data_IF_390610227834
#
_entry.id   IF_390610227834
#
_cell.length_a   1.000
_cell.length_b   1.000
_cell.length_c   1.000
_cell.angle_alpha   90.00
_cell.angle_beta   90.00
_cell.angle_gamma   90.00
#
_symmetry.space_group_name_H-M   'P 1'
#
loop_
_entity.id
_entity.type
_entity.pdbx_description
1 polymer ?
#
# COMPACT_ATOMS: atom_id res chain seq x y z
N UNK A 1 -18.87 9.99 -20.24
CA UNK A 1 -19.12 8.83 -20.34
C UNK A 1 -19.90 7.52 -19.70
N UNK A 2 -20.66 8.07 -18.46
CA UNK A 2 -21.47 7.22 -18.14
C UNK A 2 -22.84 7.35 -18.66
N UNK A 3 -23.14 8.24 -19.56
CA UNK A 3 -24.45 8.18 -20.17
C UNK A 3 -24.66 7.79 -21.14
N UNK A 4 -23.57 6.87 -21.75
CA UNK A 4 -23.41 5.92 -23.28
C UNK A 4 -23.88 4.53 -22.44
N UNK A 5 -23.38 4.11 -21.31
CA UNK A 5 -23.97 2.70 -21.20
C UNK A 5 -24.98 2.26 -20.25
N UNK A 6 -25.90 3.17 -19.39
CA UNK A 6 -26.92 2.88 -18.79
C UNK A 6 -28.14 4.04 -19.66
N UNK A 7 -29.07 3.20 -20.18
CA UNK A 7 -30.15 4.61 -21.14
C UNK A 7 -31.00 5.04 -20.50
N UNK A 8 -31.08 5.09 -19.24
CA UNK A 8 -31.34 5.94 -18.24
C UNK A 8 -31.15 6.71 -16.87
N UNK A 9 -31.26 8.12 -17.52
CA UNK A 9 -30.71 9.17 -16.02
C UNK A 9 -30.94 8.73 -14.64
N UNK A 10 -31.68 7.69 -14.33
CA UNK A 10 -31.93 7.40 -12.76
C UNK A 10 -31.16 6.43 -12.44
N UNK A 11 -30.96 5.53 -13.44
CA UNK A 11 -29.59 4.56 -12.97
C UNK A 11 -28.18 4.94 -12.61
N UNK A 12 -27.86 5.72 -13.93
CA UNK A 12 -26.49 6.88 -13.40
C UNK A 12 -26.43 7.14 -12.25
N UNK A 13 -27.61 8.39 -11.71
CA UNK A 13 -27.59 8.31 -10.48
C UNK A 13 -27.57 7.55 -9.31
N UNK A 14 -28.05 6.83 -9.52
CA UNK A 14 -28.28 5.35 -8.69
C UNK A 14 -26.81 5.12 -8.21
N UNK A 15 -26.65 4.64 -9.14
CA UNK A 15 -25.00 3.89 -9.13
C UNK A 15 -23.80 5.22 -8.64
N UNK A 16 -23.91 6.45 -9.31
CA UNK A 16 -23.28 7.49 -8.90
C UNK A 16 -23.22 8.03 -7.37
N UNK A 17 -24.05 7.71 -6.54
CA UNK A 17 -24.82 8.02 -5.33
C UNK A 17 -24.41 6.77 -4.57
N UNK A 18 -24.43 5.56 -5.30
CA UNK A 18 -23.72 4.30 -4.53
C UNK A 18 -22.29 4.09 -3.77
N UNK A 19 -21.45 4.84 -5.29
CA UNK A 19 -19.93 4.96 -5.43
C UNK A 19 -19.68 5.45 -4.55
N UNK A 20 -20.74 6.85 -4.26
CA UNK A 20 -19.88 7.90 -3.28
C UNK A 20 -20.39 7.41 -1.65
N UNK A 21 -21.50 6.86 -1.42
CA UNK A 21 -21.43 6.29 -0.32
C UNK A 21 -20.26 5.15 0.45
N UNK A 22 -19.98 4.42 -0.56
CA UNK A 22 -19.03 3.44 -0.32
C UNK A 22 -17.60 4.19 -0.43
N UNK A 23 -17.25 4.96 -1.49
CA UNK A 23 -15.76 6.00 -1.45
C UNK A 23 -15.05 6.51 -0.47
N UNK A 24 -15.90 7.47 0.17
CA UNK A 24 -15.19 8.33 1.60
C UNK A 24 -15.63 7.77 2.21
N UNK A 25 -16.47 6.91 2.89
CA UNK A 25 -15.50 5.71 4.37
C UNK A 25 -14.26 5.10 4.19
N UNK A 26 -14.45 4.27 2.60
CA UNK A 26 -12.54 4.06 1.98
C UNK A 26 -12.14 5.02 2.35
N UNK A 27 -11.98 6.01 1.75
CA UNK A 27 -11.00 7.02 2.23
C UNK A 27 -10.49 7.48 3.62
N UNK A 28 -11.83 7.55 4.18
CA UNK A 28 -11.31 8.11 5.63
C UNK A 28 -10.72 6.77 6.64
N UNK A 29 -11.16 5.43 6.28
CA UNK A 29 -10.80 4.51 6.70
C UNK A 29 -9.20 3.89 6.20
N UNK A 30 -8.54 4.21 5.08
CA UNK A 30 -7.19 4.45 4.64
C UNK A 30 -6.50 5.21 5.36
N UNK A 31 -6.56 6.42 5.66
CA UNK A 31 -5.85 7.64 5.80
C UNK A 31 -5.82 7.67 7.29
N UNK A 32 -6.86 6.70 8.16
CA UNK A 32 -6.79 6.72 9.17
C UNK A 32 -5.76 5.54 10.13
N UNK A 33 -5.90 4.51 8.83
CA UNK A 33 -4.99 3.70 9.33
C UNK A 33 -3.42 3.72 8.93
N UNK A 34 -2.80 4.22 8.00
CA UNK A 34 -2.09 5.04 7.45
C UNK A 34 -1.32 6.24 8.46
N UNK A 35 -2.09 6.58 9.00
CA UNK A 35 -1.80 7.74 10.52
C UNK A 35 -1.18 7.03 11.53
N UNK A 36 -2.00 5.92 11.53
CA UNK A 36 -1.84 4.50 12.96
C UNK A 36 -0.41 4.13 12.50
N UNK A 37 -0.18 3.74 11.40
CA UNK A 37 0.95 3.23 11.04
C UNK A 37 2.39 4.19 11.37
N UNK A 38 2.27 5.24 11.24
CA UNK A 38 3.09 6.08 11.12
C UNK A 38 3.18 6.32 12.61
N UNK A 39 2.62 6.82 13.61
CA UNK A 39 2.51 6.92 14.66
C UNK A 39 3.07 5.40 15.32
N UNK A 40 3.01 4.58 14.98
CA UNK A 40 3.68 3.70 15.95
C UNK A 40 5.00 3.21 15.12
N UNK A 41 5.16 3.92 14.09
CA UNK A 41 6.95 4.01 13.65
C UNK A 41 7.64 4.98 14.14
N UNK A 42 6.69 5.89 14.24
CA UNK A 42 7.54 7.45 15.22
C UNK A 42 7.82 6.59 16.58
N UNK A 43 6.85 6.08 17.58
CA UNK A 43 7.11 5.60 18.80
C UNK A 43 8.23 4.81 18.61
N UNK A 44 8.23 3.38 17.87
CA UNK A 44 9.56 2.96 17.45
C UNK A 44 10.87 3.92 17.65
N UNK A 45 10.82 5.08 17.40
CA UNK A 45 12.18 6.00 16.95
C UNK A 45 12.55 5.64 15.31
N UNK A 46 11.92 5.05 14.73
CA UNK A 46 12.79 5.17 13.13
C UNK A 46 12.32 6.59 12.84
N UNK A 47 11.70 7.25 12.67
CA UNK A 47 12.21 8.60 12.13
C UNK A 47 12.79 9.88 12.92
N UNK A 48 13.14 10.33 11.58
CA UNK A 48 14.10 11.90 12.08
C UNK A 48 13.04 12.77 12.38
N UNK A 49 13.40 12.74 13.83
CA UNK A 49 12.05 14.29 14.83
C UNK A 49 11.20 13.55 14.84
N UNK A 50 11.42 11.94 15.19
CA UNK A 50 10.39 10.72 16.26
C UNK A 50 9.23 12.05 17.12
N UNK A 51 10.19 12.55 18.30
CA UNK A 51 9.68 13.36 18.90
C UNK A 51 8.54 14.42 18.64
N UNK A 52 8.79 14.82 16.90
CA UNK A 52 7.71 15.91 16.57
C UNK A 52 6.43 15.15 16.23
N UNK A 53 6.67 13.65 15.40
CA UNK A 53 5.50 12.79 14.63
C UNK A 53 4.80 12.33 15.76
N UNK A 54 5.30 11.93 16.86
CA UNK A 54 4.89 10.65 18.07
C UNK A 54 4.11 11.55 18.91
N UNK A 55 3.71 13.05 19.18
CA UNK A 55 3.66 13.86 20.03
C UNK A 55 1.91 13.55 19.48
N UNK A 56 0.98 12.83 20.53
CA UNK A 56 -0.47 13.26 20.94
C UNK A 56 -0.88 14.41 21.37
N UNK A 57 -1.74 14.59 20.49
CA UNK A 57 -2.18 15.55 21.75
C UNK A 57 -2.87 15.32 22.77
N UNK A 58 -2.79 15.52 24.24
CA UNK A 58 -3.66 14.97 25.25
C UNK A 58 -5.15 14.96 25.04
N UNK A 59 -5.72 15.46 24.74
CA UNK A 59 -7.30 15.98 24.14
C UNK A 59 -7.82 15.26 23.52
N UNK A 60 -7.52 15.07 22.05
CA UNK A 60 -7.86 13.82 20.60
C UNK A 60 -7.30 13.03 20.80
N UNK A 61 -6.23 12.36 21.63
CA UNK A 61 -5.87 10.63 21.66
C UNK A 61 -5.74 10.43 20.34
N UNK A 62 -5.51 11.29 19.25
CA UNK A 62 -5.03 11.45 17.74
C UNK A 62 -3.87 12.43 17.20
N UNK A 63 -3.03 11.13 17.08
CA UNK A 63 -1.33 11.64 16.71
C UNK A 63 -2.21 13.27 15.38
N UNK A 64 -2.20 14.08 15.57
CA UNK A 64 -2.67 15.40 14.60
C UNK A 64 -1.43 15.59 13.83
N UNK A 65 -0.17 15.22 14.01
CA UNK A 65 0.61 15.63 13.00
C UNK A 65 1.04 14.53 12.20
N UNK A 66 1.14 13.40 12.53
CA UNK A 66 1.02 12.11 11.83
C UNK A 66 -0.46 12.25 10.82
N UNK A 67 -1.21 12.43 11.13
CA UNK A 67 -2.60 12.49 9.99
C UNK A 67 -2.40 13.41 9.38
N UNK A 68 -1.76 15.22 9.80
CA UNK A 68 -1.41 16.32 8.77
C UNK A 68 -0.38 15.38 7.60
N UNK A 69 0.55 15.03 7.97
CA UNK A 69 1.63 14.79 6.99
C UNK A 69 1.22 13.16 6.26
N UNK A 70 0.18 12.34 7.22
CA UNK A 70 -0.42 11.25 5.95
C UNK A 70 -2.07 12.08 4.89
N UNK A 71 -2.18 13.14 5.11
CA UNK A 71 -3.16 13.97 4.16
C UNK A 71 -2.46 15.08 3.07
N UNK A 72 -0.70 15.53 3.55
CA UNK A 72 -0.43 16.03 2.43
C UNK A 72 0.21 15.02 1.23
N UNK A 73 0.72 13.78 1.97
CA UNK A 73 1.32 12.99 0.85
C UNK A 73 0.61 12.72 -0.45
N UNK A 74 -1.17 12.57 -0.15
CA UNK A 74 -1.85 12.53 -1.19
C UNK A 74 -2.12 13.65 -1.82
N UNK A 75 -2.54 14.53 -1.28
CA UNK A 75 -2.45 16.01 -2.10
C UNK A 75 -1.57 16.03 -2.97
N UNK A 76 0.11 16.54 -2.44
CA UNK A 76 0.77 16.35 -3.24
C UNK A 76 1.18 15.57 -4.55
N UNK A 77 0.56 14.37 -4.38
CA UNK A 77 0.29 13.01 -5.04
C UNK A 77 -0.37 13.72 -6.79
N UNK A 78 -1.80 14.10 -5.97
CA UNK A 78 -2.77 14.67 -6.83
C UNK A 78 -2.47 15.85 -7.90
N UNK A 79 -1.33 16.95 -7.24
CA UNK A 79 -0.92 17.95 -7.18
C UNK A 79 -0.15 17.18 -8.99
N UNK A 80 0.73 16.65 -8.80
CA UNK A 80 1.17 15.77 -9.94
C UNK A 80 0.47 15.26 -10.55
N UNK A 81 -0.52 14.74 -10.37
CA UNK A 81 -1.91 14.34 -11.95
C UNK A 81 -2.39 15.32 -12.71
N UNK A 82 -2.08 17.09 -12.39
CA UNK A 82 -2.32 18.39 -13.27
C UNK A 82 -0.94 18.46 -14.29
N UNK A 83 0.18 17.61 -13.68
CA UNK A 83 1.67 18.11 -14.57
C UNK A 83 1.67 17.34 -15.69
N UNK A 84 1.61 15.98 -15.84
CA UNK A 84 2.16 15.45 -16.99
C UNK A 84 1.86 13.91 -16.73
N UNK A 85 0.87 13.27 -17.54
CA UNK A 85 0.14 11.89 -17.81
C UNK A 85 1.61 10.73 -18.00
N UNK A 86 2.61 11.15 -17.92
CA UNK A 86 4.22 9.94 -17.88
C UNK A 86 4.56 10.51 -16.30
N UNK A 87 4.23 11.38 -15.76
CA UNK A 87 4.65 11.65 -14.24
C UNK A 87 3.86 10.60 -13.32
N UNK A 88 2.54 10.55 -14.03
CA UNK A 88 1.50 9.60 -13.02
C UNK A 88 1.72 7.95 -13.83
N UNK A 89 2.41 7.80 -14.48
CA UNK A 89 2.56 6.72 -14.92
C UNK A 89 3.97 6.23 -14.23
N UNK A 90 5.04 6.87 -14.05
CA UNK A 90 5.84 7.03 -13.04
C UNK A 90 5.55 6.36 -11.56
N UNK A 91 4.80 7.35 -11.02
CA UNK A 91 4.41 6.96 -9.53
C UNK A 91 3.59 6.19 -8.95
N UNK A 92 2.73 5.64 -10.29
CA UNK A 92 1.79 4.29 -10.16
C UNK A 92 2.84 3.15 -10.10
N UNK A 93 3.67 2.77 -11.15
CA UNK A 93 4.21 1.94 -11.13
C UNK A 93 5.47 1.66 -9.72
N UNK A 94 5.75 3.10 -8.86
CA UNK A 94 6.40 3.22 -7.85
C UNK A 94 6.08 2.80 -6.49
N UNK A 95 4.70 3.21 -6.63
CA UNK A 95 3.89 2.56 -5.38
C UNK A 95 3.16 1.31 -5.38
N UNK A 96 3.33 0.33 -6.46
CA UNK A 96 3.01 -1.35 -7.24
C UNK A 96 4.43 -1.89 -6.22
N UNK A 97 5.43 -1.49 -6.98
CA UNK A 97 6.81 -1.93 -6.59
C UNK A 97 7.05 -1.91 -5.13
N UNK A 98 6.67 -0.70 -4.47
CA UNK A 98 6.73 -0.78 -2.61
C UNK A 98 6.11 -1.19 -2.24
N UNK A 99 4.79 -1.57 -2.60
CA UNK A 99 3.87 -2.71 -2.12
C UNK A 99 4.55 -4.32 -2.48
N UNK A 100 5.16 -4.66 -3.61
CA UNK A 100 5.74 -5.83 -3.78
C UNK A 100 6.64 -6.15 -2.52
N UNK A 101 7.65 -4.97 -2.77
CA UNK A 101 9.03 -4.92 -1.58
C UNK A 101 8.70 -5.08 0.06
N UNK A 102 7.15 -4.14 0.04
CA UNK A 102 6.35 -4.44 1.41
C UNK A 102 6.43 -5.82 1.91
N UNK A 103 5.56 -6.35 0.92
CA UNK A 103 5.05 -8.11 1.13
C UNK A 103 5.99 -9.18 0.93
N UNK A 104 7.31 -8.98 0.74
CA UNK A 104 8.57 -9.39 0.53
C UNK A 104 9.36 -9.19 1.99
N UNK A 105 9.16 -7.89 2.74
CA UNK A 105 9.58 -8.12 3.61
C UNK A 105 9.21 -8.55 4.49
N UNK A 106 7.67 -8.71 4.48
CA UNK A 106 7.30 -9.82 5.80
C UNK A 106 7.15 -11.33 5.20
N UNK A 107 6.97 -11.45 4.15
CA UNK A 107 7.38 -13.03 3.96
C UNK A 107 9.10 -13.43 4.41
N UNK A 108 9.97 -12.19 4.08
CA UNK A 108 11.43 -12.69 4.61
C UNK A 108 11.58 -12.81 6.09
N UNK A 109 11.03 -12.21 6.73
CA UNK A 109 10.79 -11.88 8.19
C UNK A 109 10.20 -12.92 8.75
N UNK A 110 8.75 -13.71 8.13
CA UNK A 110 8.65 -14.59 8.87
C UNK A 110 9.41 -15.94 8.46
N UNK A 111 9.91 -16.08 7.34
CA UNK A 111 10.80 -17.49 7.08
C UNK A 111 12.32 -17.03 8.05
N UNK A 112 12.52 -15.90 8.00
CA UNK A 112 14.02 -16.04 8.87
C UNK A 112 13.51 -16.29 10.38
N UNK A 113 12.41 -15.67 10.95
CA UNK A 113 11.98 -16.03 12.43
C UNK A 113 11.81 -17.40 12.71
N UNK A 114 11.13 -18.37 11.60
CA UNK A 114 10.66 -19.39 11.56
C UNK A 114 12.16 -20.70 11.51
N UNK A 115 13.37 -19.78 10.48
CA UNK A 115 14.41 -20.45 10.47
C UNK A 115 15.12 -20.47 11.49
N UNK A 116 15.36 -19.14 12.72
CA UNK A 116 15.93 -18.82 13.28
C UNK A 116 15.65 -19.59 15.29
N UNK A 117 14.30 -19.98 14.70
CA UNK A 117 13.74 -20.07 15.98
C UNK A 117 13.53 -19.09 17.13
N UNK A 118 13.68 -17.68 16.83
CA UNK A 118 13.70 -16.73 17.60
C UNK A 118 11.99 -16.83 18.20
N UNK A 119 11.96 -16.84 19.66
CA UNK A 119 10.40 -17.14 20.66
C UNK A 119 9.94 -15.91 19.83
N UNK A 120 10.30 -15.02 19.67
CA UNK A 120 9.14 -13.43 19.32
C UNK A 120 7.40 -13.72 18.53
N UNK A 121 7.46 -14.80 18.68
CA UNK A 121 6.22 -15.22 18.17
C UNK A 121 4.70 -15.57 19.46
N UNK A 122 3.89 -14.80 19.55
CA UNK A 122 3.37 -15.00 20.78
C UNK A 122 2.26 -16.21 20.72
N UNK A 123 2.55 -17.30 21.47
CA UNK A 123 2.04 -18.81 21.39
C UNK A 123 0.41 -18.84 20.26
N UNK A 124 -0.27 -17.94 20.46
CA UNK A 124 -1.35 -17.21 19.99
C UNK A 124 -1.32 -17.19 18.58
N UNK A 125 -0.50 -17.20 18.04
CA UNK A 125 0.13 -16.03 16.34
C UNK A 125 0.64 -17.63 15.38
N UNK A 126 0.57 -18.53 16.06
CA UNK A 126 0.53 -20.17 15.09
C UNK A 126 -0.84 -20.23 14.52
N UNK A 127 -0.87 -20.02 13.09
CA UNK A 127 -1.89 -20.36 12.01
C UNK A 127 -2.21 -21.86 12.02
N UNK A 128 -2.50 -22.48 13.08
CA UNK A 128 -1.82 -23.81 13.39
C UNK A 128 -1.38 -24.75 12.47
N UNK A 129 -0.77 -24.40 11.21
CA UNK A 129 0.28 -25.27 10.12
C UNK A 129 1.27 -25.13 10.89
N UNK A 130 1.74 -26.24 10.64
CA UNK A 130 2.98 -27.01 11.29
C UNK A 130 4.47 -26.25 10.79
N UNK A 131 5.55 -26.60 11.61
CA UNK A 131 6.29 -25.65 11.08
C UNK A 131 6.60 -25.98 9.79
N UNK A 132 7.16 -27.10 9.08
CA UNK A 132 7.34 -27.57 7.72
C UNK A 132 6.46 -26.75 6.54
N UNK A 133 5.58 -26.59 6.79
CA UNK A 133 4.38 -26.38 5.86
C UNK A 133 4.51 -24.59 6.35
N UNK A 134 4.42 -23.95 7.17
CA UNK A 134 4.78 -22.64 7.22
C UNK A 134 6.26 -21.96 6.16
N UNK A 135 7.27 -22.77 6.43
CA UNK A 135 8.34 -22.44 5.28
C UNK A 135 8.22 -22.35 3.92
N UNK A 136 7.45 -23.71 3.65
CA UNK A 136 7.15 -23.81 2.03
C UNK A 136 6.68 -22.76 2.02
N UNK A 137 5.19 -22.51 2.45
CA UNK A 137 4.68 -21.24 2.16
C UNK A 137 5.32 -19.85 2.12
N UNK A 138 5.91 -19.74 2.68
CA UNK A 138 6.64 -18.35 2.83
C UNK A 138 7.86 -18.39 1.82
N UNK A 139 8.51 -19.42 1.01
CA UNK A 139 9.26 -19.64 0.24
C UNK A 139 8.56 -19.39 -1.28
N UNK A 140 7.45 -20.55 -1.24
CA UNK A 140 6.26 -20.19 -2.44
C UNK A 140 6.24 -19.10 -2.62
N UNK A 141 5.70 -17.84 -1.65
CA UNK A 141 5.26 -16.55 -1.37
C UNK A 141 6.65 -15.70 -2.15
N UNK A 142 7.44 -15.67 -1.77
CA UNK A 142 8.58 -14.91 -2.09
C UNK A 142 9.03 -15.61 -3.70
N UNK A 143 8.80 -16.65 -3.90
CA UNK A 143 8.81 -17.17 -5.11
C UNK A 143 7.80 -16.38 -6.23
N UNK A 144 6.57 -16.60 -6.09
CA UNK A 144 5.82 -16.36 -6.66
C UNK A 144 5.67 -14.24 -6.40
N UNK A 145 6.11 -13.58 -5.57
CA UNK A 145 6.22 -12.03 -5.45
C UNK A 145 7.32 -12.00 -6.69
N UNK A 146 8.47 -12.46 -6.50
CA UNK A 146 9.41 -12.33 -6.99
C UNK A 146 9.75 -12.66 -8.84
N UNK A 147 8.71 -13.73 -9.51
CA UNK A 147 8.07 -13.89 -10.33
C UNK A 147 7.08 -12.58 -10.60
N UNK A 148 6.33 -12.35 -10.08
CA UNK A 148 5.08 -11.70 -10.51
C UNK A 148 5.58 -9.85 -10.79
N UNK A 149 6.98 -9.87 -9.62
CA UNK A 149 7.50 -8.34 -9.79
C UNK A 149 7.95 -8.20 -11.18
N UNK A 150 8.76 -9.55 -11.67
CA UNK A 150 9.74 -9.38 -12.91
C UNK A 150 8.06 -9.49 -13.89
N UNK A 151 7.52 -10.22 -14.05
CA UNK A 151 5.95 -9.51 -15.09
C UNK A 151 5.56 -8.69 -15.18
N UNK A 152 5.67 -7.70 -13.77
CA UNK A 152 5.01 -6.45 -13.91
C UNK A 152 5.87 -5.56 -14.64
N UNK A 153 7.28 -5.46 -14.71
CA UNK A 153 7.83 -4.48 -15.38
C UNK A 153 7.81 -4.77 -17.08
N UNK A 154 7.55 -5.85 -17.55
CA UNK A 154 6.92 -6.23 -19.09
C UNK A 154 5.60 -5.15 -19.09
N UNK A 155 5.61 -4.22 -19.77
CA UNK A 155 4.59 -3.84 -20.43
C UNK A 155 3.29 -4.95 -20.91
N UNK A 156 2.11 -4.78 -21.09
CA UNK A 156 1.04 -5.54 -21.70
C UNK A 156 0.77 -5.26 -23.10
N UNK A 157 1.58 -4.81 -23.77
CA UNK A 157 1.76 -4.27 -24.91
C UNK A 157 3.07 -4.65 -25.97
N UNK A 158 2.20 -5.18 -27.37
CA UNK A 158 2.83 -6.13 -28.18
C UNK A 158 4.18 -5.95 -28.57
N UNK A 159 4.21 -4.07 -29.10
CA UNK A 159 5.46 -3.56 -29.65
C UNK A 159 5.48 -2.47 -28.47
N UNK A 160 6.32 -2.20 -27.20
CA UNK A 160 6.75 -1.02 -26.65
C UNK A 160 8.19 -0.28 -27.29
N UNK A 161 7.75 1.10 -27.18
CA UNK A 161 8.50 2.57 -27.45
C UNK A 161 9.75 1.90 -26.03
N UNK A 162 10.86 2.45 -25.72
CA UNK A 162 11.76 2.22 -24.97
C UNK A 162 11.06 3.36 -23.67
N UNK A 163 10.44 4.07 -24.31
CA UNK A 163 9.16 5.60 -22.57
C UNK A 163 8.29 4.58 -22.65
N UNK A 164 7.54 3.86 -22.99
CA UNK A 164 6.36 2.85 -22.36
C UNK A 164 6.68 1.95 -21.53
N UNK A 165 8.11 1.37 -21.51
CA UNK A 165 8.69 0.12 -20.34
C UNK A 165 8.69 0.70 -19.59
N UNK A 166 7.62 0.19 -18.23
CA UNK A 166 7.82 0.19 -16.86
C UNK A 166 9.41 -0.03 -15.90
N UNK A 167 9.90 1.56 -16.64
CA UNK A 167 11.24 1.16 -15.60
C UNK A 167 11.50 1.83 -14.23
N UNK A 168 10.28 1.61 -13.17
CA UNK A 168 10.02 2.41 -12.05
C UNK A 168 11.08 1.45 -11.14
N UNK A 169 12.16 0.75 -11.84
CA UNK A 169 13.34 0.52 -10.85
C UNK A 169 14.51 1.24 -10.77
N UNK A 170 14.93 2.58 -11.96
CA UNK A 170 15.71 3.33 -12.42
C UNK A 170 14.99 5.01 -11.72
#
# INVERSE_FOLDING_TARGET
>A
MLDTATASRSWTTAVFTLLLLTLIPCCINSNTSASRQLWAFAEDGALPNSAWIGNVDEHERVPSNALLLTLIAPIGLSLLNLGSPIALNAIVSLVIINLVVSYLLVASTSLYSRCTRTTAWPDHMTYGLGYRTGIAVDIFTIGFLATGSVIVMFPPVTHPTAAQMNWAVV
#
